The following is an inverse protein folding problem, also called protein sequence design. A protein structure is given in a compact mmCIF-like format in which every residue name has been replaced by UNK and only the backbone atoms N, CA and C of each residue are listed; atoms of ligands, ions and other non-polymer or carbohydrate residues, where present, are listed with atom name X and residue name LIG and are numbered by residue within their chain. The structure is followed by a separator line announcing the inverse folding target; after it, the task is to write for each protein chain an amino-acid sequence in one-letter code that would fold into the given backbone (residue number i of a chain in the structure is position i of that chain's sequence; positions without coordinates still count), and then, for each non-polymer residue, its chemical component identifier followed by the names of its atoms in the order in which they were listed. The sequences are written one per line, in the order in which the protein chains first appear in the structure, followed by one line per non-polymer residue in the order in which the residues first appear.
data_IF_292791154495
#
_entry.id   IF_292791154495
#
_cell.length_a   1.000
_cell.length_b   1.000
_cell.length_c   1.000
_cell.angle_alpha   90.00
_cell.angle_beta   90.00
_cell.angle_gamma   90.00
#
_symmetry.space_group_name_H-M   'P 1'
#
loop_
_entity.id
_entity.type
_entity.pdbx_description
1 polymer ?
#
# COMPACT_ATOMS: atom_id res chain seq x y z
N UNK A 1 11.38 20.00 5.59
CA UNK A 1 10.27 20.03 4.67
C UNK A 1 9.26 21.02 5.38
N UNK A 2 8.36 21.45 4.53
CA UNK A 2 7.16 22.51 5.41
C UNK A 2 6.25 21.40 6.13
N UNK A 3 6.10 21.71 7.56
CA UNK A 3 5.31 20.91 7.78
C UNK A 3 3.99 20.57 7.57
N UNK A 4 3.12 21.71 6.82
CA UNK A 4 2.18 21.54 6.11
C UNK A 4 1.72 20.70 5.37
N UNK A 5 2.75 20.52 3.97
CA UNK A 5 3.22 19.70 3.30
C UNK A 5 3.26 17.97 3.70
N UNK A 6 3.80 17.96 4.78
CA UNK A 6 3.62 16.10 5.32
C UNK A 6 2.34 16.27 5.97
N UNK A 7 1.93 17.04 7.04
CA UNK A 7 0.36 16.75 7.33
C UNK A 7 -0.33 16.30 5.94
N UNK A 8 -0.34 17.19 5.01
CA UNK A 8 -1.05 16.61 3.70
C UNK A 8 -1.07 15.36 3.06
N UNK A 9 0.41 15.25 2.83
CA UNK A 9 0.93 13.86 2.31
C UNK A 9 0.02 12.75 3.37
N UNK A 10 0.23 12.98 4.69
CA UNK A 10 0.41 11.95 5.50
C UNK A 10 -1.68 12.25 5.76
N UNK A 11 -2.41 13.02 6.04
CA UNK A 11 -3.86 12.79 5.99
C UNK A 11 -4.06 12.18 4.04
N UNK A 12 -3.51 12.00 3.17
CA UNK A 12 -3.95 11.39 1.72
C UNK A 12 -3.45 10.31 1.64
N UNK A 13 -2.55 10.09 2.52
CA UNK A 13 -1.80 8.37 2.34
C UNK A 13 -3.15 7.56 3.49
N UNK A 14 -3.25 8.46 4.47
CA UNK A 14 -3.99 7.70 5.34
C UNK A 14 -5.37 7.40 4.88
N UNK A 15 -5.67 8.12 4.19
CA UNK A 15 -7.35 8.06 4.04
C UNK A 15 -7.35 6.75 2.06
N UNK A 16 -5.99 7.08 1.56
CA UNK A 16 -5.90 6.23 0.50
C UNK A 16 -5.85 4.51 1.01
N UNK A 17 -5.04 4.60 2.25
CA UNK A 17 -4.84 3.14 2.70
C UNK A 17 -6.15 2.73 3.40
N UNK A 18 -7.13 3.46 3.99
CA UNK A 18 -8.47 3.23 4.30
C UNK A 18 -9.49 2.49 3.12
N UNK A 19 -9.47 3.58 2.76
CA UNK A 19 -10.54 3.23 0.90
C UNK A 19 -10.03 1.96 0.56
N UNK A 20 -8.74 1.77 0.62
CA UNK A 20 -8.02 0.44 -0.04
C UNK A 20 -8.35 -0.71 0.67
N UNK A 21 -8.17 -0.61 2.02
CA UNK A 21 -8.50 -1.76 3.16
C UNK A 21 -9.56 -1.92 3.05
N UNK A 22 -10.87 -1.26 2.86
CA UNK A 22 -12.17 -1.44 2.62
C UNK A 22 -12.71 -2.29 1.57
N UNK A 23 -11.91 -2.24 0.11
CA UNK A 23 -12.11 -2.57 -0.53
C UNK A 23 -11.74 -3.89 -0.70
N UNK A 24 -10.39 -4.09 0.13
CA UNK A 24 -9.25 -5.50 -0.01
C UNK A 24 -10.17 -6.27 1.12
N UNK A 25 -11.39 -6.09 1.98
CA UNK A 25 -12.01 -6.79 3.31
C UNK A 25 -13.60 -6.75 2.50
N UNK A 26 -14.13 -6.20 1.31
CA UNK A 26 -15.07 -6.68 0.94
C UNK A 26 -14.85 -7.21 -0.12
N UNK A 27 -15.58 -8.34 0.06
CA UNK A 27 -15.41 -9.43 -1.43
C UNK A 27 -15.91 -8.69 -2.66
N UNK A 28 -16.76 -8.13 -2.77
CA UNK A 28 -17.44 -8.44 -3.83
C UNK A 28 -17.69 -7.15 -4.80
N UNK A 29 -16.25 -6.37 -4.27
CA UNK A 29 -15.62 -4.84 -5.14
C UNK A 29 -14.33 -5.39 -5.74
N UNK A 30 -13.58 -6.35 -6.14
CA UNK A 30 -12.58 -7.36 -6.17
C UNK A 30 -12.23 -6.72 -8.07
N UNK A 31 -12.99 -6.01 -8.19
CA UNK A 31 -12.78 -5.21 -9.60
C UNK A 31 -11.14 -4.06 -9.74
N UNK A 32 -11.05 -4.06 -8.65
CA UNK A 32 -9.95 -2.67 -8.04
C UNK A 32 -8.21 -3.50 -8.95
N UNK A 33 -8.16 -2.11 -9.55
CA UNK A 33 -6.44 -2.62 -10.22
C UNK A 33 -5.49 -3.19 -9.07
N UNK A 34 -5.61 -2.89 -8.03
CA UNK A 34 -4.77 -3.12 -6.52
C UNK A 34 -5.20 -4.12 -6.07
N UNK A 35 -6.33 -5.35 -6.52
CA UNK A 35 -6.46 -6.56 -6.06
C UNK A 35 -4.91 -7.63 -5.98
N UNK A 36 -5.10 -8.39 -5.29
CA UNK A 36 -3.79 -8.64 -4.96
C UNK A 36 -3.96 -10.24 -6.27
N UNK A 37 -4.79 -10.72 -5.53
CA UNK A 37 -5.22 -12.79 -6.25
C UNK A 37 -6.37 -12.78 -6.62
N UNK A 38 -7.05 -13.73 -6.89
CA UNK A 38 -8.39 -14.29 -6.58
C UNK A 38 -8.29 -15.48 -5.64
N UNK A 39 -7.25 -15.11 -4.48
CA UNK A 39 -6.94 -15.39 -3.13
C UNK A 39 -7.84 -14.69 -2.01
N UNK A 40 -9.31 -14.99 -1.76
CA UNK A 40 -10.14 -13.77 -1.01
C UNK A 40 -9.33 -13.95 0.61
N UNK A 41 -9.02 -14.85 0.64
CA UNK A 41 -8.19 -14.88 2.30
C UNK A 41 -6.83 -13.90 2.51
N UNK A 42 -6.12 -14.07 1.51
CA UNK A 42 -5.02 -13.44 1.06
C UNK A 42 -5.04 -11.46 1.30
N UNK A 43 -6.49 -11.46 0.31
CA UNK A 43 -6.93 -9.88 0.11
C UNK A 43 -7.52 -9.36 1.38
N UNK A 44 -8.64 -10.00 2.10
CA UNK A 44 -8.64 -9.65 3.56
C UNK A 44 -7.76 -9.27 4.12
N UNK A 45 -7.05 -10.60 4.61
CA UNK A 45 -5.88 -10.04 5.38
C UNK A 45 -5.16 -8.70 5.16
N UNK A 46 -4.35 -8.55 3.65
CA UNK A 46 -4.08 -7.59 3.36
C UNK A 46 -4.78 -5.88 3.79
N UNK A 47 -6.31 -6.40 3.24
CA UNK A 47 -6.71 -5.20 3.80
C UNK A 47 -7.11 -4.87 4.98
N UNK A 48 -7.25 -5.93 6.13
CA UNK A 48 -7.15 -5.74 7.41
C UNK A 48 -6.33 -4.66 8.02
N UNK A 49 -5.23 -5.16 7.42
CA UNK A 49 -3.81 -4.54 7.86
C UNK A 49 -3.39 -3.48 7.21
N UNK A 50 -4.20 -2.83 6.19
CA UNK A 50 -3.94 -1.62 5.08
C UNK A 50 -5.24 -0.86 6.15
N UNK A 51 -6.61 -0.96 6.26
CA UNK A 51 -6.55 -0.49 7.35
C UNK A 51 -6.49 -0.11 8.30
N UNK A 52 -6.31 -0.82 8.88
CA UNK A 52 -5.25 -0.31 10.61
C UNK A 52 -4.69 0.49 10.09
N UNK A 53 -3.26 0.33 9.17
CA UNK A 53 -2.85 1.26 8.93
C UNK A 53 -2.47 2.86 8.36
N UNK A 54 -3.84 2.72 7.96
CA UNK A 54 -4.68 3.85 7.53
C UNK A 54 -5.40 4.43 8.56
N UNK A 55 -5.91 4.04 9.53
CA UNK A 55 -6.35 4.51 10.81
C UNK A 55 -5.14 5.27 11.44
N UNK A 56 -3.93 4.40 11.85
CA UNK A 56 -3.17 4.87 12.80
C UNK A 56 -1.99 5.86 11.52
N UNK A 57 -2.45 6.21 10.62
CA UNK A 57 -1.58 6.90 10.22
C UNK A 57 -2.65 8.46 10.28
N UNK A 58 -3.77 8.18 10.30
CA UNK A 58 -4.78 9.22 10.46
C UNK A 58 -4.88 9.83 11.76
N UNK A 59 -4.70 9.02 12.96
CA UNK A 59 -4.73 9.28 14.20
C UNK A 59 -3.41 10.55 14.81
N UNK A 60 -2.63 9.36 14.36
CA UNK A 60 -1.55 10.22 14.79
C UNK A 60 -0.98 11.52 14.04
N UNK A 61 -1.76 12.09 13.35
CA UNK A 61 -2.05 13.26 12.49
C UNK A 61 -2.92 14.30 13.69
N UNK A 62 -4.10 13.89 14.99
CA UNK A 62 -4.79 14.73 15.95
C UNK A 62 -4.20 14.03 17.32
N UNK A 63 -3.57 12.91 17.08
CA UNK A 63 -3.21 12.61 18.90
C UNK A 63 -1.51 13.02 18.68
N UNK A 64 -0.78 13.43 20.25
CA UNK A 64 -0.09 14.07 20.32
C UNK A 64 0.48 12.61 20.59
N UNK A 65 0.85 11.39 19.66
CA UNK A 65 1.00 9.94 19.72
C UNK A 65 3.06 10.53 19.99
N UNK A 66 3.28 10.01 20.89
CA UNK A 66 4.89 9.72 20.59
C UNK A 66 5.59 9.54 19.56
N UNK A 67 6.70 10.52 19.12
CA UNK A 67 7.14 10.42 17.84
C UNK A 67 7.56 8.36 17.38
N UNK A 68 8.48 7.97 18.25
CA UNK A 68 8.55 6.66 18.08
C UNK A 68 7.09 5.61 17.81
N UNK A 69 5.61 6.01 18.32
CA UNK A 69 4.80 5.41 18.09
C UNK A 69 4.68 5.26 16.47
N UNK A 70 4.50 6.94 16.22
CA UNK A 70 4.23 7.21 14.21
C UNK A 70 5.47 6.27 13.94
N UNK A 71 6.34 6.80 14.31
CA UNK A 71 7.95 5.93 13.13
C UNK A 71 7.93 4.45 13.00
N UNK A 72 7.55 3.21 13.93
CA UNK A 72 7.36 2.32 13.92
C UNK A 72 5.97 2.16 13.17
N UNK A 73 5.14 2.50 13.34
CA UNK A 73 3.62 2.69 12.50
C UNK A 73 4.21 2.92 10.83
N UNK A 74 4.50 3.62 10.83
CA UNK A 74 5.08 4.04 8.91
C UNK A 74 5.84 3.40 8.67
N UNK A 75 7.25 2.97 9.48
CA UNK A 75 7.78 1.47 8.91
C UNK A 75 6.93 0.16 8.75
N UNK A 76 6.21 0.06 9.55
CA UNK A 76 5.29 -1.49 9.74
C UNK A 76 4.66 -1.08 8.35
N UNK A 77 3.83 -0.16 8.04
CA UNK A 77 3.13 0.22 7.02
C UNK A 77 4.17 0.03 5.63
N UNK A 78 5.11 0.63 5.44
CA UNK A 78 6.17 0.88 4.59
C UNK A 78 6.32 -0.50 3.84
N UNK A 79 7.00 -1.60 5.03
CA UNK A 79 7.32 -3.03 4.89
C UNK A 79 6.20 -3.72 4.42
N UNK A 80 4.84 -4.00 5.08
CA UNK A 80 3.84 -4.56 4.27
C UNK A 80 3.44 -4.44 2.84
N UNK A 81 3.46 -2.31 2.50
CA UNK A 81 3.71 -2.09 1.55
C UNK A 81 4.44 -2.79 -0.12
N UNK A 82 6.11 -2.59 0.43
CA UNK A 82 6.58 -3.17 -0.25
C UNK A 82 6.61 -4.63 -0.53
N UNK A 83 6.32 -5.44 0.46
CA UNK A 83 5.91 -6.84 0.59
C UNK A 83 4.44 -7.38 -0.70
N UNK A 84 3.65 -6.44 -0.63
CA UNK A 84 2.48 -6.53 -1.11
C UNK A 84 3.06 -6.03 -2.72
N UNK A 85 3.64 -5.56 -3.29
CA UNK A 85 4.15 -5.08 -4.59
C UNK A 85 4.93 -6.05 -5.21
N UNK A 86 5.66 -7.15 -4.21
CA UNK A 86 6.32 -8.29 -4.56
C UNK A 86 5.87 -9.15 -4.77
N UNK A 87 4.96 -9.63 -3.73
CA UNK A 87 3.44 -10.54 -4.23
C UNK A 87 2.74 -10.21 -5.20
N UNK A 88 2.02 -8.92 -5.18
CA UNK A 88 1.00 -8.92 -6.46
C UNK A 88 1.63 -8.54 -7.93
N UNK A 89 3.25 -8.01 -7.89
CA UNK A 89 3.65 -7.80 -9.66
C UNK A 89 4.45 -8.95 -9.48
N UNK A 90 5.57 -9.14 -8.64
CA UNK A 90 6.32 -10.67 -9.26
C UNK A 90 6.13 -11.33 -8.93
N UNK A 91 5.39 -11.77 -8.01
CA UNK A 91 5.23 -13.86 -7.72
C UNK A 91 3.80 -14.08 -8.35
N UNK A 92 2.88 -13.14 -8.34
CA UNK A 92 1.49 -13.42 -8.85
C UNK A 92 1.58 -12.81 -10.70
N UNK A 93 2.44 -11.59 -10.35
CA UNK A 93 1.85 -10.97 -12.11
C UNK A 93 2.86 -11.54 -13.31
N UNK A 94 3.86 -12.42 -12.63
CA UNK A 94 4.73 -12.78 -13.66
C UNK A 94 4.66 -14.00 -13.66
N UNK A 95 4.73 -14.91 -14.86
CA UNK A 95 4.48 -16.29 -14.92
C UNK A 95 5.36 -16.44 -16.06
N UNK A 96 6.56 -17.85 -16.06
CA UNK A 96 7.86 -17.96 -16.69
C UNK A 96 7.40 -19.55 -17.42
N UNK A 97 7.16 -19.59 -18.77
CA UNK A 97 6.78 -20.07 -20.05
C UNK A 97 7.94 -20.50 -20.90
N UNK A 98 7.59 -22.02 -21.33
CA UNK A 98 8.68 -22.34 -22.67
C UNK A 98 8.86 -21.09 -23.86
N UNK A 99 8.06 -20.33 -23.72
CA UNK A 99 8.09 -19.40 -25.00
C UNK A 99 8.33 -17.83 -24.01
N UNK A 100 9.15 -17.76 -22.96
CA UNK A 100 9.32 -16.57 -22.31
C UNK A 100 8.27 -16.24 -20.88
N UNK A 101 8.82 -15.03 -20.97
CA UNK A 101 8.08 -14.40 -19.34
C UNK A 101 6.65 -13.98 -19.79
N UNK A 102 5.87 -14.11 -19.33
CA UNK A 102 3.67 -13.58 -19.61
C UNK A 102 3.98 -12.65 -18.39
N UNK A 103 3.17 -11.81 -18.50
CA UNK A 103 3.02 -10.70 -17.60
C UNK A 103 1.16 -10.58 -17.37
N UNK A 104 0.87 -10.81 -16.25
CA UNK A 104 -0.86 -10.80 -15.98
C UNK A 104 -0.86 -9.44 -14.92
N UNK A 105 -1.65 -8.54 -15.61
CA UNK A 105 -2.37 -8.43 -16.54
C UNK A 105 -1.15 -7.96 -17.77
N UNK A 106 -1.83 -7.51 -19.15
CA UNK A 106 -0.31 -6.84 -19.87
C UNK A 106 0.81 -5.72 -19.59
N UNK A 107 1.97 -5.90 -20.19
CA UNK A 107 2.99 -5.29 -20.01
C UNK A 107 2.71 -3.93 -19.24
N UNK A 108 2.21 -3.01 -20.15
CA UNK A 108 1.57 -1.66 -20.37
C UNK A 108 1.05 -1.80 -19.06
N UNK A 109 -0.14 -2.38 -18.36
CA UNK A 109 -0.80 -2.03 -17.32
C UNK A 109 -0.16 -2.71 -16.20
N UNK A 110 0.83 -3.66 -16.25
CA UNK A 110 1.73 -3.96 -15.13
C UNK A 110 2.47 -3.63 -14.83
N UNK A 111 3.57 -2.69 -15.82
CA UNK A 111 4.19 -1.49 -15.66
C UNK A 111 4.19 -0.22 -15.49
N UNK A 112 2.99 0.42 -15.44
CA UNK A 112 1.80 1.75 -14.98
C UNK A 112 1.38 1.31 -13.59
N UNK A 113 1.08 0.23 -13.00
CA UNK A 113 0.72 0.10 -12.25
C UNK A 113 1.92 -0.20 -10.83
N UNK A 114 2.69 -1.01 -11.09
CA UNK A 114 4.05 -1.34 -10.62
C UNK A 114 4.77 0.77 -10.10
N UNK A 115 4.57 1.49 -11.42
CA UNK A 115 5.13 2.77 -11.01
C UNK A 115 4.30 3.36 -9.97
N UNK A 116 2.70 3.21 -10.08
CA UNK A 116 2.02 3.81 -8.90
C UNK A 116 2.31 3.50 -7.57
N UNK A 117 2.11 1.90 -7.80
CA UNK A 117 2.67 1.60 -6.21
C UNK A 117 3.97 2.03 -5.67
N UNK A 118 5.06 2.10 -6.31
CA UNK A 118 6.68 2.97 -6.56
C UNK A 118 6.25 4.42 -5.44
N UNK A 119 5.32 4.59 -5.95
CA UNK A 119 5.21 6.11 -5.86
C UNK A 119 4.68 6.35 -4.57
N UNK A 120 3.21 5.19 -4.11
CA UNK A 120 3.13 5.36 -2.98
C UNK A 120 4.28 4.78 -2.44
N UNK A 121 4.80 4.27 -2.19
CA UNK A 121 6.07 3.21 -1.67
C UNK A 121 7.37 4.85 -0.82
N UNK A 122 7.28 5.51 -2.16
CA UNK A 122 7.61 6.50 -1.93
C UNK A 122 7.37 7.64 -1.21
N UNK A 123 6.17 8.02 -1.48
CA UNK A 123 5.39 9.06 -0.12
C UNK A 123 5.15 8.20 0.99
N UNK A 124 5.40 7.39 1.44
CA UNK A 124 5.13 6.22 2.96
C UNK A 124 7.15 6.28 3.13
N UNK A 125 7.68 6.40 2.12
CA UNK A 125 9.28 6.76 2.71
C UNK A 125 9.33 7.93 3.08
N UNK A 126 9.20 8.93 2.45
CA UNK A 126 9.36 10.23 2.38
C UNK A 126 8.47 10.75 4.04
N UNK A 127 7.21 10.30 4.64
CA UNK A 127 6.43 10.40 5.79
C UNK A 127 6.96 9.59 6.76
N UNK A 128 7.70 8.47 6.92
CA UNK A 128 8.47 7.69 7.76
C UNK A 128 9.74 8.71 8.20
N UNK A 129 10.39 9.01 7.01
CA UNK A 129 12.06 9.54 7.02
C UNK A 129 11.35 11.20 7.69
N UNK A 130 10.22 11.73 7.83
CA UNK A 130 10.03 13.35 8.57
C UNK A 130 9.77 12.94 10.00
N UNK A 131 10.09 11.74 10.62
CA UNK A 131 9.44 11.84 11.89
C UNK A 131 10.56 10.72 12.40
N UNK A 132 11.19 10.39 11.72
CA UNK A 132 12.80 10.12 12.27
C UNK A 132 13.66 11.58 12.84
#
# INVERSE_FOLDING_TARGET
MNTISVKLLRLSLGLFFIILGIIGVIPRLQESIFSLNDNYSLEILFGLVELVCGMLIILGLFTYLRKRAIDIASAVVLCFWIMRIVLSKFVWGLSFGNSGIFFHPSFSVWIIVLGVELVIAASLFVVYRAYE
#
